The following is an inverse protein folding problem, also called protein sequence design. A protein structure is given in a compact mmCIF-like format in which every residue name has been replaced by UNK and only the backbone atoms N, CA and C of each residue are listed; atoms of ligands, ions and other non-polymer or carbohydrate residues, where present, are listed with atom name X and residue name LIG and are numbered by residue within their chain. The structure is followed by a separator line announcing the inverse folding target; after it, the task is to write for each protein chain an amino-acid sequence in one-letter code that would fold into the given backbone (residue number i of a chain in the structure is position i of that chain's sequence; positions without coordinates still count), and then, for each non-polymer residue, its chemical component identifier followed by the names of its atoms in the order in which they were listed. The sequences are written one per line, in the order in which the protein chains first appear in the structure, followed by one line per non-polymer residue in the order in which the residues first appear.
data_IF_095789312513
#
_entry.id   IF_095789312513
#
_cell.length_a   1.000
_cell.length_b   1.000
_cell.length_c   1.000
_cell.angle_alpha   90.00
_cell.angle_beta   90.00
_cell.angle_gamma   90.00
#
_symmetry.space_group_name_H-M   'P 1'
#
loop_
_entity.id
_entity.type
_entity.pdbx_description
1 polymer ?
#
# COMPACT_ATOMS: atom_id res chain seq x y z
N UNK A 1 6.05 -3.22 20.75
CA UNK A 1 5.03 -3.15 19.25
C UNK A 1 4.08 -3.58 19.24
N UNK A 2 3.61 -3.29 20.47
CA UNK A 2 1.91 -3.31 20.63
C UNK A 2 0.68 -2.17 20.55
N UNK A 3 2.19 -1.12 20.73
CA UNK A 3 1.45 0.22 20.85
C UNK A 3 0.75 1.10 19.95
N UNK A 4 0.51 0.86 19.16
CA UNK A 4 -0.19 0.99 17.99
C UNK A 4 -1.20 0.91 16.61
N UNK A 5 -1.43 -0.65 17.51
CA UNK A 5 -2.39 -1.92 16.96
C UNK A 5 -3.61 -0.61 16.67
N UNK A 6 -4.17 -0.57 17.67
CA UNK A 6 -5.71 0.50 17.97
C UNK A 6 -5.44 1.94 17.28
N UNK A 7 -3.85 2.63 16.93
CA UNK A 7 -4.26 3.57 16.23
C UNK A 7 -5.20 3.93 15.07
N UNK A 8 -5.75 4.88 15.38
CA UNK A 8 -6.86 4.99 14.00
C UNK A 8 -6.70 5.51 12.87
N UNK A 9 -5.77 4.29 12.34
CA UNK A 9 -5.02 4.47 10.92
C UNK A 9 -6.60 5.11 10.04
N UNK A 10 -6.19 6.59 9.80
CA UNK A 10 -7.50 7.13 8.55
C UNK A 10 -7.95 6.39 7.69
N UNK A 11 -6.88 5.17 7.33
CA UNK A 11 -7.12 4.77 5.65
C UNK A 11 -6.62 3.04 6.07
N UNK A 12 -7.34 2.09 5.95
CA UNK A 12 -6.73 0.78 5.80
C UNK A 12 -7.40 0.28 4.20
N UNK A 13 -6.50 -0.41 3.69
CA UNK A 13 -6.73 -0.99 2.29
C UNK A 13 -6.25 -2.12 2.78
N UNK A 14 -7.53 -3.29 1.68
CA UNK A 14 -6.37 -4.58 1.28
C UNK A 14 -5.38 -4.70 0.46
N UNK A 15 -4.85 -5.62 0.34
CA UNK A 15 -3.96 -5.91 -0.67
C UNK A 15 -4.92 -5.80 -2.43
N UNK A 16 -6.01 -6.47 -2.51
CA UNK A 16 -6.45 -6.00 -3.21
C UNK A 16 -6.76 -4.86 -4.00
N UNK A 17 -7.40 -4.45 -2.99
CA UNK A 17 -7.48 -2.48 -3.17
C UNK A 17 -6.32 -1.58 -3.19
N UNK A 18 -5.34 -2.31 -2.63
CA UNK A 18 -4.15 -1.47 -3.21
C UNK A 18 -3.42 -1.78 -4.62
N UNK A 19 -3.64 -3.18 -4.96
CA UNK A 19 -3.34 -4.01 -6.43
C UNK A 19 -4.20 -3.20 -7.39
N UNK A 20 -5.63 -2.90 -7.15
CA UNK A 20 -6.39 -2.44 -7.78
C UNK A 20 -6.44 -0.74 -8.45
N UNK A 21 -5.76 -0.23 -7.24
CA UNK A 21 -4.91 1.35 -7.09
C UNK A 21 -6.66 2.23 -6.91
N UNK A 22 -7.73 1.40 -5.71
CA UNK A 22 -8.60 1.95 -4.99
C UNK A 22 -8.11 2.31 -3.69
N UNK A 23 -7.15 3.05 -3.65
CA UNK A 23 -6.88 4.60 -3.09
C UNK A 23 -7.77 5.88 -2.71
N UNK A 24 -7.38 6.34 -1.34
CA UNK A 24 -7.81 8.16 -1.32
C UNK A 24 -6.54 8.72 -2.11
N UNK A 25 -5.36 8.13 -2.43
CA UNK A 25 -4.51 8.88 -2.81
C UNK A 25 -4.24 8.21 -4.79
N UNK A 26 -4.73 9.35 -5.78
CA UNK A 26 -4.41 9.40 -7.00
C UNK A 26 -2.76 9.10 -7.24
N UNK A 27 -1.92 9.70 -6.79
CA UNK A 27 -0.67 8.88 -6.93
C UNK A 27 -0.62 7.57 -6.90
N UNK A 28 -0.63 7.27 -5.97
CA UNK A 28 -0.76 5.68 -5.55
C UNK A 28 -1.56 5.12 -6.66
N UNK A 29 -2.80 5.33 -7.40
CA UNK A 29 -3.48 4.58 -8.00
C UNK A 29 -3.01 5.40 -9.38
N UNK A 30 -2.59 6.15 -9.58
CA UNK A 30 -1.69 6.35 -11.18
C UNK A 30 -0.67 5.40 -11.31
N UNK A 31 0.56 5.48 -10.23
CA UNK A 31 1.18 4.39 -10.47
C UNK A 31 0.65 2.88 -10.63
N UNK A 32 -0.28 2.23 -9.87
CA UNK A 32 -1.05 1.26 -10.51
C UNK A 32 -1.30 0.77 -11.52
N UNK A 33 -2.24 1.78 -11.69
CA UNK A 33 -2.93 1.71 -13.37
C UNK A 33 -1.76 1.66 -13.99
N UNK A 34 -0.81 2.72 -14.23
CA UNK A 34 0.55 2.56 -14.80
C UNK A 34 1.44 1.40 -14.90
N UNK A 35 1.82 0.67 -13.43
CA UNK A 35 2.39 -1.01 -13.48
C UNK A 35 1.44 -1.60 -14.26
N UNK A 36 0.13 -1.93 -14.03
CA UNK A 36 -0.95 -2.35 -14.76
C UNK A 36 -0.87 -2.82 -16.25
N UNK A 37 -0.55 -1.32 -16.85
CA UNK A 37 -0.74 -1.50 -18.17
C UNK A 37 0.76 -1.60 -18.78
N UNK A 38 1.73 -0.88 -18.30
CA UNK A 38 3.25 -0.87 -19.20
C UNK A 38 3.73 -2.20 -18.30
N UNK A 39 3.76 -2.39 -16.93
CA UNK A 39 4.37 -3.61 -16.58
C UNK A 39 5.66 -2.86 -15.72
N UNK A 40 5.58 -1.54 -15.87
CA UNK A 40 7.00 -0.94 -15.45
C UNK A 40 6.62 0.89 -14.07
N UNK A 41 7.10 0.20 -13.40
CA UNK A 41 6.85 1.34 -12.31
C UNK A 41 8.55 1.98 -11.83
N UNK A 42 8.10 3.49 -12.52
CA UNK A 42 9.38 4.20 -12.07
C UNK A 42 9.46 4.14 -10.56
N UNK A 43 11.48 4.18 -10.13
CA UNK A 43 12.33 3.43 -9.20
C UNK A 43 11.66 4.50 -8.06
N UNK A 44 11.79 6.10 -8.23
CA UNK A 44 11.31 6.39 -7.37
C UNK A 44 9.92 5.96 -6.77
N UNK A 45 8.84 5.77 -7.93
CA UNK A 45 7.23 5.57 -7.22
C UNK A 45 7.27 3.88 -6.77
N UNK A 46 8.33 2.96 -6.60
CA UNK A 46 8.45 2.14 -5.95
C UNK A 46 9.08 2.19 -4.64
N UNK A 47 10.25 3.42 -4.40
CA UNK A 47 10.14 3.44 -3.02
C UNK A 47 9.20 4.35 -2.30
N UNK A 48 8.18 4.94 -2.81
CA UNK A 48 6.88 5.51 -2.41
C UNK A 48 6.16 4.73 -1.85
N UNK A 49 5.88 3.49 -2.85
CA UNK A 49 5.02 2.46 -2.71
C UNK A 49 5.40 1.24 -1.41
N UNK A 50 6.94 1.32 -1.42
CA UNK A 50 7.39 0.77 -0.16
C UNK A 50 7.00 1.13 1.37
N UNK A 51 7.13 2.32 0.96
CA UNK A 51 6.21 3.23 2.51
C UNK A 51 5.32 3.02 2.91
N UNK A 52 4.46 3.05 1.66
CA UNK A 52 2.48 3.76 1.87
C UNK A 52 2.17 2.07 2.10
N UNK A 53 2.78 0.79 1.58
CA UNK A 53 2.32 -0.51 1.77
C UNK A 53 2.44 -0.41 3.17
N UNK A 54 3.66 0.11 3.65
CA UNK A 54 4.05 -0.53 4.92
C UNK A 54 3.03 0.96 6.21
N UNK A 55 2.48 1.68 5.31
CA UNK A 55 1.58 3.12 6.28
C UNK A 55 0.21 2.05 6.14
N UNK A 56 -0.50 1.48 5.34
CA UNK A 56 -1.68 1.52 4.69
C UNK A 56 -2.08 -0.35 5.38
N UNK A 57 -0.56 -0.49 4.75
CA UNK A 57 -1.27 -2.24 5.37
C UNK A 57 -1.75 -2.77 6.65
N UNK A 58 -2.53 -3.53 7.26
CA UNK A 58 -2.69 -3.53 8.52
C UNK A 58 -2.02 -4.58 9.11
N UNK A 59 -1.39 -4.25 9.95
CA UNK A 59 -0.01 -4.75 11.09
C UNK A 59 0.66 -5.74 10.65
N UNK A 60 1.90 -5.52 11.37
CA UNK A 60 2.82 -6.18 11.22
C UNK A 60 2.86 -7.75 11.51
N UNK A 61 1.62 -8.20 12.14
CA UNK A 61 1.41 -9.61 12.24
C UNK A 61 1.02 -10.64 11.05
N UNK A 62 0.88 -9.75 9.74
CA UNK A 62 0.59 -10.24 8.22
C UNK A 62 1.61 -10.73 7.82
N UNK A 63 2.41 -10.45 8.25
CA UNK A 63 4.03 -10.85 7.62
C UNK A 63 4.61 -12.10 7.83
N UNK A 64 3.65 -12.54 8.80
CA UNK A 64 4.22 -13.52 9.88
C UNK A 64 3.60 -15.21 9.84
N UNK A 65 2.26 -15.03 8.96
CA UNK A 65 1.48 -16.18 8.66
C UNK A 65 1.78 -16.57 7.67
N UNK A 66 3.00 -17.62 7.31
CA UNK A 66 3.12 -18.73 6.22
C UNK A 66 3.06 -20.01 7.02
#
# INVERSE_FOLDING_TARGET
MAEHRDDPREHQYTWQQMEDGETHDDYWNAAMHEMRVSGYMHNYMRMYWGKKILEWCNTPEYAYQT
#
